data_IF_622389956829
#
_entry.id   IF_622389956829
#
_cell.length_a   1.000
_cell.length_b   1.000
_cell.length_c   1.000
_cell.angle_alpha   90.00
_cell.angle_beta   90.00
_cell.angle_gamma   90.00
#
_symmetry.space_group_name_H-M   'P 1'
#
loop_
_entity.id
_entity.type
_entity.pdbx_description
1 polymer ?
#
# COMPACT_ATOMS: atom_id res chain seq x y z
N UNK A 1 27.17 22.57 9.97
CA UNK A 1 26.12 21.97 9.32
C UNK A 1 25.54 20.73 9.67
N UNK A 2 23.81 20.98 9.67
CA UNK A 2 22.97 19.54 10.22
C UNK A 2 23.18 18.34 9.19
N UNK A 3 23.59 17.39 9.42
CA UNK A 3 23.39 15.98 8.70
C UNK A 3 21.65 15.57 8.15
N UNK A 4 21.81 15.66 7.52
CA UNK A 4 19.94 15.42 6.86
C UNK A 4 19.85 13.63 7.02
N UNK A 5 19.27 13.03 8.20
CA UNK A 5 19.36 12.11 7.98
C UNK A 5 18.73 10.90 7.00
N UNK A 6 19.00 9.96 6.90
CA UNK A 6 18.96 9.32 5.08
C UNK A 6 16.94 9.35 5.20
N UNK A 7 16.47 9.70 4.14
CA UNK A 7 15.30 9.43 3.80
C UNK A 7 14.93 7.88 3.90
N UNK A 8 14.52 7.37 4.63
CA UNK A 8 13.99 5.88 4.17
C UNK A 8 12.43 5.98 4.04
N UNK A 9 12.45 6.06 2.69
CA UNK A 9 11.56 5.72 1.73
C UNK A 9 11.18 4.29 0.82
N UNK A 10 9.85 4.38 0.56
CA UNK A 10 9.58 3.38 -0.03
C UNK A 10 8.66 3.21 -1.46
N UNK A 11 8.78 3.06 -2.33
CA UNK A 11 7.91 3.76 -3.64
C UNK A 11 7.49 2.27 -4.02
N UNK A 12 6.07 2.26 -4.61
CA UNK A 12 5.45 0.99 -4.45
C UNK A 12 4.09 1.06 -5.88
N UNK A 13 4.05 0.26 -6.53
CA UNK A 13 3.06 0.32 -7.49
C UNK A 13 1.72 -0.38 -7.23
N UNK A 14 0.84 -0.33 -7.64
CA UNK A 14 -0.28 -1.00 -8.02
C UNK A 14 -0.86 -0.53 -9.08
N UNK A 15 -1.29 -1.71 -9.81
CA UNK A 15 -2.00 -1.70 -11.32
C UNK A 15 -3.16 -2.51 -11.67
N UNK A 16 -4.34 -2.12 -11.87
CA UNK A 16 -5.88 -3.06 -12.05
C UNK A 16 -6.24 -2.58 -13.65
N UNK A 17 -6.41 -3.19 -14.66
CA UNK A 17 -6.75 -2.88 -15.88
C UNK A 17 -5.66 -1.70 -16.26
N UNK A 18 -6.27 -0.62 -16.34
CA UNK A 18 -5.65 0.61 -16.95
C UNK A 18 -4.99 1.28 -15.84
N UNK A 19 -5.76 1.18 -14.69
CA UNK A 19 -5.60 1.85 -13.73
C UNK A 19 -4.24 1.77 -12.92
N UNK A 20 -3.46 2.73 -12.92
CA UNK A 20 -2.23 2.92 -12.10
C UNK A 20 -1.95 3.47 -10.83
N UNK A 21 -2.09 3.03 -9.96
CA UNK A 21 -1.51 3.77 -8.34
C UNK A 21 0.53 3.79 -8.50
N UNK A 22 0.52 4.50 -8.06
CA UNK A 22 1.88 5.12 -6.71
C UNK A 22 1.59 5.28 -5.60
N UNK A 23 2.41 5.20 -5.01
CA UNK A 23 2.29 4.61 -3.10
C UNK A 23 3.88 5.16 -2.87
N UNK A 24 3.47 6.16 -1.86
CA UNK A 24 4.91 6.77 -1.81
C UNK A 24 4.95 6.53 0.17
N UNK A 25 5.78 5.59 0.01
CA UNK A 25 5.68 5.53 1.74
C UNK A 25 6.91 6.26 2.56
N UNK A 26 6.55 7.13 3.55
CA UNK A 26 7.60 7.25 4.68
C UNK A 26 7.63 7.35 5.99
N UNK A 27 8.51 7.24 6.74
CA UNK A 27 7.71 6.88 8.38
C UNK A 27 7.66 8.00 8.55
N UNK A 28 6.10 8.30 9.55
CA UNK A 28 5.49 9.57 9.93
C UNK A 28 4.36 9.33 10.78
N UNK A 29 3.44 10.24 10.97
CA UNK A 29 2.28 10.07 11.84
C UNK A 29 0.62 9.41 11.45
N UNK A 30 0.95 8.41 10.38
CA UNK A 30 0.01 7.64 9.77
C UNK A 30 -1.36 8.35 9.01
N UNK A 31 -0.64 9.60 8.18
CA UNK A 31 -1.50 10.24 7.26
C UNK A 31 -1.41 9.61 6.30
N UNK A 32 -2.48 8.78 5.72
CA UNK A 32 -2.60 8.39 4.42
C UNK A 32 -3.64 9.24 3.30
N UNK A 33 -3.15 9.79 2.17
CA UNK A 33 -3.79 10.94 1.54
C UNK A 33 -3.66 10.04 0.00
N UNK A 34 -5.10 10.63 -0.97
CA UNK A 34 -4.81 9.65 -2.42
C UNK A 34 -4.86 11.24 -3.27
N UNK A 35 -4.28 11.66 -3.99
CA UNK A 35 -4.42 12.46 -4.89
C UNK A 35 -4.77 13.79 -4.23
N UNK A 36 -3.94 14.21 -3.17
CA UNK A 36 -4.00 15.10 -2.22
C UNK A 36 -5.15 15.23 -1.28
N UNK A 37 -6.22 14.63 -1.17
CA UNK A 37 -7.10 14.08 -0.32
C UNK A 37 -7.48 13.07 0.52
N UNK A 38 -7.90 13.41 1.98
CA UNK A 38 -7.86 12.01 2.68
C UNK A 38 -9.16 11.20 1.78
N UNK A 39 -9.12 9.85 2.10
CA UNK A 39 -9.31 8.90 2.14
C UNK A 39 -10.80 8.39 2.07
N UNK A 40 -11.58 9.11 3.06
CA UNK A 40 -13.36 9.43 3.25
C UNK A 40 -13.93 9.94 2.15
N UNK A 41 -12.54 11.07 1.81
CA UNK A 41 -13.68 11.91 0.56
C UNK A 41 -13.89 11.41 -0.85
N UNK A 42 -13.58 9.98 -1.07
CA UNK A 42 -12.64 9.42 -2.05
C UNK A 42 -14.17 8.76 -2.48
N UNK A 43 -14.46 9.07 -4.00
CA UNK A 43 -15.95 7.96 -4.27
C UNK A 43 -15.66 7.27 -5.03
N UNK A 44 -16.70 5.64 -5.37
CA UNK A 44 -17.99 6.13 -4.39
C UNK A 44 -17.73 5.34 -3.25
N UNK A 45 -18.88 6.03 -2.82
CA UNK A 45 -19.06 5.37 -1.53
C UNK A 45 -18.77 3.82 -0.68
N UNK A 46 -20.17 3.47 -1.49
CA UNK A 46 -20.17 1.75 -1.17
C UNK A 46 -18.70 0.97 -1.70
N UNK A 47 -17.99 1.60 -2.27
CA UNK A 47 -16.61 0.65 -2.16
C UNK A 47 -15.58 1.01 -1.18
N UNK A 48 -15.49 1.92 -0.91
CA UNK A 48 -15.02 2.69 0.15
C UNK A 48 -14.31 1.57 1.69
N UNK A 49 -14.98 0.53 1.85
CA UNK A 49 -14.55 -0.57 2.52
C UNK A 49 -13.24 -1.59 2.24
N UNK A 50 -13.54 -1.51 1.05
CA UNK A 50 -12.36 -1.80 0.22
C UNK A 50 -10.87 -1.37 0.27
N UNK A 51 -10.86 -0.27 0.35
CA UNK A 51 -9.46 0.54 0.76
C UNK A 51 -9.16 0.44 2.37
N UNK A 52 -10.00 0.27 3.12
CA UNK A 52 -9.97 0.02 4.32
C UNK A 52 -9.23 -1.39 4.95
N UNK A 53 -9.69 -2.35 3.79
CA UNK A 53 -9.87 -3.92 4.18
C UNK A 53 -7.59 -4.19 4.84
N UNK A 54 -6.95 -3.26 3.75
CA UNK A 54 -5.70 -3.57 4.22
C UNK A 54 -5.07 -2.56 5.44
N UNK A 55 -5.95 -1.52 5.93
CA UNK A 55 -5.71 -1.30 7.18
C UNK A 55 -5.84 -1.49 8.79
N UNK A 56 -7.01 -2.80 8.37
CA UNK A 56 -7.80 -3.62 9.02
C UNK A 56 -7.13 -4.44 9.33
N UNK A 57 -6.62 -4.76 8.37
CA UNK A 57 -5.75 -6.29 8.37
C UNK A 57 -4.28 -6.54 9.23
N UNK A 58 -3.74 -5.46 9.22
CA UNK A 58 -2.49 -4.92 9.64
C UNK A 58 -2.60 -4.51 11.07
N UNK A 59 -2.93 -4.04 11.33
CA UNK A 59 -3.62 -3.06 12.75
C UNK A 59 -3.36 -1.69 12.53
N UNK A 60 -4.19 -0.98 13.59
CA UNK A 60 -3.64 0.43 13.43
C UNK A 60 -2.31 0.43 13.99
N UNK A 61 -1.07 -0.03 14.93
CA UNK A 61 -0.05 0.15 15.38
C UNK A 61 0.73 0.37 14.38
N UNK A 62 0.37 -0.67 13.59
CA UNK A 62 1.58 -0.29 12.27
C UNK A 62 1.57 0.58 11.35
N UNK A 63 0.04 1.08 11.11
CA UNK A 63 0.01 2.65 10.11
C UNK A 63 0.65 3.37 10.79
N UNK A 64 0.11 3.77 12.49
CA UNK A 64 0.65 4.86 12.88
C UNK A 64 1.89 5.66 13.05
N UNK A 65 2.71 4.76 12.48
CA UNK A 65 4.40 4.96 12.38
C UNK A 65 4.44 5.35 10.50
N UNK A 66 3.71 5.01 9.98
CA UNK A 66 3.79 5.33 8.16
C UNK A 66 2.69 6.39 8.13
N UNK A 67 3.24 7.34 7.37
CA UNK A 67 2.65 8.65 5.87
C UNK A 67 2.76 7.80 4.46
N UNK A 68 1.36 7.51 3.91
CA UNK A 68 1.34 7.14 2.55
C UNK A 68 0.91 8.03 1.87
N UNK A 69 1.34 8.67 0.72
CA UNK A 69 0.98 9.46 -0.13
C UNK A 69 0.70 8.47 -1.73
N UNK A 70 -0.30 8.55 -2.24
CA UNK A 70 -0.76 7.78 -3.26
C UNK A 70 -1.08 8.79 -4.13
N UNK A 71 -0.29 8.32 -5.70
CA UNK A 71 -0.82 8.94 -6.89
C UNK A 71 -1.59 8.06 -7.88
N UNK A 72 -2.94 8.16 -8.55
CA UNK A 72 -3.99 7.40 -9.02
C UNK A 72 -3.91 8.16 -9.97
N UNK A 73 -3.49 7.35 -11.86
CA UNK A 73 -3.83 8.10 -13.32
C UNK A 73 -4.33 6.80 -13.87
N UNK A 74 -5.12 7.00 -15.21
CA UNK A 74 -6.01 6.46 -15.52
C UNK A 74 -7.00 5.63 -15.23
N UNK A 75 -7.85 4.61 -15.81
CA UNK A 75 -9.03 3.68 -15.62
C UNK A 75 -10.27 4.34 -15.23
N UNK A 76 -11.43 3.64 -14.86
CA UNK A 76 -12.63 3.91 -14.22
C UNK A 76 -12.30 3.63 -12.47
N UNK A 77 -13.49 4.37 -11.70
CA UNK A 77 -13.75 4.62 -10.29
C UNK A 77 -13.17 3.26 -9.75
N UNK A 78 -13.65 2.25 -9.76
CA UNK A 78 -14.08 0.57 -9.68
C UNK A 78 -12.33 0.19 -9.68
N UNK A 79 -11.91 0.56 -10.87
CA UNK A 79 -10.19 -0.31 -11.38
C UNK A 79 -9.38 0.59 -10.40
N UNK A 80 -9.25 2.23 -10.24
CA UNK A 80 -8.36 2.93 -9.45
C UNK A 80 -8.33 2.44 -7.74
N UNK A 81 -9.66 1.74 -7.19
CA UNK A 81 -9.97 1.49 -5.87
C UNK A 81 -9.30 0.22 -5.72
N UNK A 82 -9.19 -0.60 -6.64
CA UNK A 82 -8.39 -1.84 -6.51
C UNK A 82 -7.10 -1.92 -6.40
N UNK A 83 -6.83 -0.49 -7.80
CA UNK A 83 -5.13 -0.06 -7.75
C UNK A 83 -4.19 0.19 -6.60
N UNK A 84 -5.11 1.31 -5.85
CA UNK A 84 -4.81 1.59 -4.54
C UNK A 84 -4.83 0.71 -3.43
N UNK A 85 -5.70 0.24 -3.32
CA UNK A 85 -6.09 -0.63 -2.52
C UNK A 85 -4.33 -1.77 -2.48
N UNK A 86 -4.29 -2.77 -3.49
CA UNK A 86 -2.96 -3.45 -4.20
C UNK A 86 -1.52 -2.30 -3.56
N UNK A 87 -1.40 -1.13 -4.00
CA UNK A 87 -0.25 -0.73 -3.70
C UNK A 87 -0.37 -0.07 -2.18
N UNK A 88 -1.61 0.23 -1.47
CA UNK A 88 -1.52 0.40 0.27
C UNK A 88 -1.10 -0.81 0.64
N UNK A 89 -0.88 -1.95 0.50
CA UNK A 89 -0.70 -3.57 1.05
C UNK A 89 0.60 -3.52 0.55
N UNK A 90 1.31 -3.65 -0.38
CA UNK A 90 2.31 -3.90 -1.25
C UNK A 90 3.58 -2.68 -0.20
N UNK A 91 2.89 -1.33 -0.19
CA UNK A 91 3.94 -0.34 0.84
C UNK A 91 3.58 -0.72 1.72
N UNK A 92 2.26 -1.18 2.77
CA UNK A 92 2.88 -1.52 3.94
C UNK A 92 4.26 -2.62 4.63
N UNK A 93 3.66 -3.59 3.40
CA UNK A 93 4.56 -4.75 3.83
C UNK A 93 6.07 -4.98 3.26
N UNK A 94 6.61 -4.32 2.03
CA UNK A 94 7.68 -3.83 1.90
C UNK A 94 8.35 -2.74 3.16
N UNK A 95 7.47 -1.74 3.56
CA UNK A 95 8.26 -0.97 5.09
C UNK A 95 8.67 -2.04 6.63
N UNK A 96 7.92 -2.80 6.34
CA UNK A 96 7.80 -4.06 7.96
C UNK A 96 9.23 -4.94 7.37
N UNK A 97 9.29 -5.48 6.22
CA UNK A 97 11.08 -5.88 5.58
C UNK A 97 12.27 -5.16 5.62
N UNK A 98 12.20 -5.01 6.82
CA UNK A 98 13.40 -4.24 7.32
C UNK A 98 14.85 -4.29 6.36
N UNK A 99 14.78 -5.36 5.38
CA UNK A 99 15.79 -5.51 4.49
C UNK A 99 15.84 -4.93 2.78
N UNK A 100 14.58 -4.17 2.66
CA UNK A 100 14.18 -3.42 1.12
C UNK A 100 14.42 -1.98 1.21
N UNK A 101 15.22 -1.48 2.05
CA UNK A 101 15.01 0.03 2.31
C UNK A 101 15.46 1.00 0.91
N UNK A 102 15.64 0.41 0.05
CA UNK A 102 15.65 1.25 -1.23
C UNK A 102 15.37 0.64 -2.62
N UNK A 103 13.83 0.20 -3.07
CA UNK A 103 13.41 -0.62 -3.60
C UNK A 103 12.71 0.04 -4.91
N UNK A 104 12.89 0.49 -5.90
CA UNK A 104 11.61 0.92 -6.53
C UNK A 104 11.19 -0.22 -7.57
N UNK A 105 10.17 -0.95 -5.97
CA UNK A 105 9.68 -2.62 -6.68
C UNK A 105 8.83 -2.44 -7.74
N UNK A 106 9.45 -2.48 -8.97
CA UNK A 106 8.72 -2.74 -10.04
C UNK A 106 8.05 -4.15 -10.40
N UNK A 107 7.13 -4.40 -9.27
CA UNK A 107 6.56 -6.10 -9.11
C UNK A 107 4.96 -5.86 -9.83
N UNK A 108 5.59 -6.01 -10.94
CA UNK A 108 4.48 -6.68 -12.32
C UNK A 108 3.75 -8.10 -11.18
N UNK A 109 2.85 -8.07 -10.38
CA UNK A 109 2.31 -9.18 -9.78
C UNK A 109 1.03 -9.46 -10.73
N UNK A 110 1.03 -10.68 -11.63
CA UNK A 110 -0.03 -11.11 -11.87
C UNK A 110 -0.97 -11.31 -11.23
N UNK A 111 -2.29 -10.80 -11.13
CA UNK A 111 -3.22 -10.85 -10.40
C UNK A 111 -3.49 -12.23 -9.95
N UNK A 112 -3.53 -12.17 -8.52
CA UNK A 112 -3.65 -13.58 -7.52
C UNK A 112 -5.10 -13.64 -7.87
N UNK A 113 -5.65 -14.05 -9.00
CA UNK A 113 -7.17 -14.45 -9.16
C UNK A 113 -7.98 -15.43 -8.53
N UNK A 114 -6.89 -16.31 -7.46
CA UNK A 114 -7.46 -17.37 -6.75
C UNK A 114 -7.35 -16.90 -4.97
N UNK A 115 -8.58 -16.17 -4.35
CA UNK A 115 -8.70 -16.79 -3.14
C UNK A 115 -8.35 -17.23 -2.33
N UNK A 116 -8.00 -18.51 -2.37
CA UNK A 116 -6.58 -19.66 -2.10
C UNK A 116 -5.87 -19.08 -1.58
N UNK A 117 -5.01 -18.17 -1.96
CA UNK A 117 -3.34 -17.61 -2.11
C UNK A 117 -3.49 -16.80 -0.88
N UNK A 118 -4.76 -16.17 -0.18
CA UNK A 118 -5.38 -14.91 0.59
C UNK A 118 -4.94 -15.80 2.33
N UNK A 119 -4.79 -17.04 2.48
CA UNK A 119 -4.04 -17.67 3.49
C UNK A 119 -3.20 -17.52 3.50
N UNK A 120 -2.62 -18.75 3.05
CA UNK A 120 -1.23 -18.73 2.86
C UNK A 120 -0.20 -17.58 2.98
N UNK A 121 -0.63 -16.47 3.08
CA UNK A 121 0.16 -15.54 2.95
C UNK A 121 0.17 -14.78 4.19
N UNK A 122 -0.93 -14.44 4.48
CA UNK A 122 -1.42 -14.15 5.81
C UNK A 122 -0.67 -14.68 6.97
N UNK A 123 -0.70 -16.10 6.44
CA UNK A 123 0.22 -17.49 7.58
C UNK A 123 1.67 -17.10 7.64
N UNK A 124 2.05 -17.01 6.80
CA UNK A 124 3.67 -16.79 6.60
C UNK A 124 4.52 -15.64 7.12
N UNK A 125 3.32 -14.18 6.65
CA UNK A 125 3.74 -13.16 7.45
C UNK A 125 3.55 -12.93 8.81
N UNK A 126 2.56 -13.71 9.53
CA UNK A 126 2.30 -13.96 11.12
C UNK A 126 3.27 -15.11 11.53
N UNK A 127 3.91 -15.68 11.08
CA UNK A 127 4.62 -16.70 11.81
C UNK A 127 5.99 -16.42 11.47
N UNK A 128 6.16 -15.23 11.18
CA UNK A 128 8.09 -14.58 10.97
C UNK A 128 9.23 -15.75 9.87
N UNK A 129 8.40 -15.93 8.87
CA UNK A 129 9.01 -17.13 8.44
C UNK A 129 9.68 -15.92 7.27
N UNK A 130 11.00 -15.13 7.43
CA UNK A 130 11.82 -14.92 6.18
C UNK A 130 12.08 -15.79 4.89
N UNK A 131 11.78 -15.85 4.48
CA UNK A 131 12.97 -16.56 3.43
C UNK A 131 14.35 -16.46 3.15
#
# INVERSE_FOLDING_TARGET
>A
MQKKEPIHSVQVFGRKKTATAVAYCKRGRGVLRVNGRPLNQWEPKMLMDKLYEPIYLLGKDKFSSVDIRVRVNGGGHVAQIYAIRQAISKALQIHADVNQRNLVVRVQEHATKNLTVKVHWIFCYALGYTK
#
